data_IF_074644586847
#
_entry.id   IF_074644586847
#
_cell.length_a   1.000
_cell.length_b   1.000
_cell.length_c   1.000
_cell.angle_alpha   90.00
_cell.angle_beta   90.00
_cell.angle_gamma   90.00
#
_symmetry.space_group_name_H-M   'P 1'
#
loop_
_entity.id
_entity.type
_entity.pdbx_description
1 polymer ?
#
# COMPACT_ATOMS: atom_id res chain seq x y z
N UNK A 1 -17.28 -4.56 -8.22
CA UNK A 1 -16.88 -3.24 -8.33
C UNK A 1 -16.26 -3.32 -6.74
N UNK A 2 -15.11 -2.65 -6.83
CA UNK A 2 -14.32 -2.29 -5.51
C UNK A 2 -15.02 -1.12 -4.65
N UNK A 3 -15.19 -1.21 -3.81
CA UNK A 3 -15.89 0.17 -2.92
C UNK A 3 -14.25 0.74 -2.68
N UNK A 4 -14.01 1.96 -3.05
CA UNK A 4 -12.95 2.48 -2.92
C UNK A 4 -13.71 3.45 -1.26
N UNK A 5 -14.58 3.14 -0.75
CA UNK A 5 -14.89 3.43 0.50
C UNK A 5 -13.76 2.48 1.86
N UNK A 6 -13.58 1.78 1.44
CA UNK A 6 -12.75 0.05 2.19
C UNK A 6 -11.72 0.41 2.58
N UNK A 7 -10.64 1.00 1.39
CA UNK A 7 -9.16 1.06 1.89
C UNK A 7 -8.73 2.87 2.34
N UNK A 8 -7.56 3.02 2.62
CA UNK A 8 -7.00 3.84 2.94
C UNK A 8 -6.83 4.84 2.17
N UNK A 9 -7.27 6.22 2.16
CA UNK A 9 -6.78 7.15 0.77
C UNK A 9 -5.32 7.09 0.72
N UNK A 10 -4.93 7.89 1.78
CA UNK A 10 -3.70 8.29 1.86
C UNK A 10 -2.28 7.45 1.07
N UNK A 11 -2.60 5.74 1.12
CA UNK A 11 -1.94 4.62 0.69
C UNK A 11 -2.17 4.56 -0.87
N UNK A 12 -3.63 4.98 -0.75
CA UNK A 12 -3.67 4.94 -2.37
C UNK A 12 -3.41 6.00 -3.15
N UNK A 13 -3.62 6.80 -2.51
CA UNK A 13 -3.27 8.26 -3.59
C UNK A 13 -1.65 8.20 -3.74
N UNK A 14 -0.87 7.85 -2.92
CA UNK A 14 0.60 7.50 -2.76
C UNK A 14 0.91 6.45 -3.88
N UNK A 15 0.29 5.07 -3.93
CA UNK A 15 0.46 4.36 -5.11
C UNK A 15 0.02 5.21 -6.78
N UNK A 16 -1.35 5.81 -6.57
CA UNK A 16 -1.64 6.41 -7.75
C UNK A 16 -1.09 7.00 -8.19
N UNK A 17 -0.07 8.38 -7.57
CA UNK A 17 0.97 9.05 -7.53
C UNK A 17 1.84 8.57 -9.13
N UNK A 18 2.42 7.00 -8.48
CA UNK A 18 3.11 6.51 -9.54
C UNK A 18 2.52 6.47 -11.30
N UNK A 19 1.60 6.39 -11.32
CA UNK A 19 1.03 6.01 -12.44
C UNK A 19 0.62 4.55 -12.83
N UNK A 20 1.50 3.74 -11.72
CA UNK A 20 1.11 2.07 -12.28
C UNK A 20 0.09 1.65 -11.63
N UNK A 21 -0.79 0.46 -12.21
CA UNK A 21 -1.76 -0.28 -12.25
C UNK A 21 -1.44 -1.25 -10.95
N UNK A 22 -2.54 -1.10 -9.84
CA UNK A 22 -2.04 -2.06 -8.48
C UNK A 22 -1.73 -3.54 -9.13
N UNK A 23 -2.79 -4.26 -10.01
CA UNK A 23 -2.21 -5.36 -10.56
C UNK A 23 -0.65 -5.60 -10.88
N UNK A 24 -0.26 -4.59 -11.48
CA UNK A 24 1.40 -4.63 -11.88
C UNK A 24 2.19 -4.70 -10.56
N UNK A 25 2.11 -3.45 -9.51
CA UNK A 25 2.69 -4.04 -7.77
C UNK A 25 2.43 -4.77 -7.67
N UNK A 26 1.40 -5.65 -7.78
CA UNK A 26 1.21 -6.59 -6.97
C UNK A 26 2.03 -8.34 -7.68
N UNK A 27 1.77 -7.70 -8.68
CA UNK A 27 2.85 -9.00 -9.72
C UNK A 27 4.34 -8.66 -9.64
N UNK A 28 4.80 -7.31 -9.79
CA UNK A 28 6.23 -7.03 -9.21
C UNK A 28 6.69 -7.18 -7.97
N UNK A 29 6.11 -7.54 -7.00
CA UNK A 29 5.97 -7.27 -5.44
C UNK A 29 5.98 -9.32 -5.39
N UNK A 30 5.42 -9.92 -6.42
CA UNK A 30 5.12 -11.38 -6.07
C UNK A 30 4.16 -11.73 -5.31
N UNK A 31 3.09 -10.85 -5.48
CA UNK A 31 2.19 -11.25 -4.10
C UNK A 31 0.68 -11.20 -5.08
N UNK A 32 -0.31 -12.01 -4.74
CA UNK A 32 -1.91 -11.36 -5.13
C UNK A 32 -2.18 -10.40 -5.23
N UNK A 33 -3.14 -9.84 -6.34
CA UNK A 33 -4.43 -8.56 -6.01
C UNK A 33 -4.27 -8.27 -4.45
N UNK A 34 -5.68 -9.70 -4.04
CA UNK A 34 -6.04 -9.66 -2.86
C UNK A 34 -5.32 -8.93 -1.43
N UNK A 35 -3.63 -9.47 -1.91
CA UNK A 35 -2.89 -9.23 -0.82
C UNK A 35 -2.36 -7.84 -0.61
N UNK A 36 -2.43 -7.17 -1.81
CA UNK A 36 -2.17 -5.90 -1.87
C UNK A 36 -2.80 -4.87 -1.56
N UNK A 37 -4.38 -5.57 -1.95
CA UNK A 37 -6.11 -4.85 -1.15
C UNK A 37 -5.41 -4.80 0.09
N UNK A 38 -5.62 -5.64 0.86
CA UNK A 38 -5.69 -6.36 2.39
C UNK A 38 -4.76 -4.72 2.79
N UNK A 39 -3.56 -4.62 2.33
CA UNK A 39 -2.32 -3.44 2.69
C UNK A 39 -3.16 -1.99 2.00
N UNK A 40 -3.81 -1.88 1.29
CA UNK A 40 -4.51 -0.44 0.88
C UNK A 40 -5.52 -0.76 1.78
N UNK A 41 -5.90 -1.73 2.53
CA UNK A 41 -7.31 -1.56 3.41
C UNK A 41 -6.70 -1.25 5.24
N UNK A 42 -5.52 -1.80 5.08
CA UNK A 42 -4.63 -1.76 6.62
C UNK A 42 -3.06 -1.76 6.34
N UNK A 43 -2.77 0.02 5.96
CA UNK A 43 -1.08 -0.31 5.78
C UNK A 43 -0.31 -0.70 6.84
N UNK A 44 -0.80 -0.78 7.76
CA UNK A 44 0.11 -1.03 9.27
C UNK A 44 0.49 -2.73 9.14
N UNK A 45 -0.38 -3.48 8.49
CA UNK A 45 -0.05 -5.12 8.60
C UNK A 45 1.24 -5.63 7.00
N UNK A 46 1.78 -4.14 6.68
CA UNK A 46 2.71 -4.41 5.91
C UNK A 46 3.86 -4.55 7.14
N UNK A 47 4.88 -5.68 6.52
CA UNK A 47 6.35 -5.73 7.28
C UNK A 47 7.25 -5.08 6.58
N UNK A 48 8.25 -4.82 7.43
CA UNK A 48 9.29 -3.97 6.92
C UNK A 48 9.70 -4.41 5.78
N UNK A 49 9.90 -5.40 5.52
CA UNK A 49 10.40 -6.34 4.02
C UNK A 49 9.87 -5.42 2.80
N UNK A 50 8.35 -5.63 2.95
CA UNK A 50 7.25 -5.54 1.95
C UNK A 50 7.11 -4.05 1.88
N UNK A 51 7.53 -2.86 2.81
CA UNK A 51 7.72 -1.31 2.60
C UNK A 51 9.23 -1.57 1.71
N UNK A 52 9.84 -2.04 1.89
CA UNK A 52 11.12 -1.52 1.63
C UNK A 52 11.15 -1.87 -0.08
N UNK A 53 10.56 -3.19 -0.31
CA UNK A 53 10.08 -3.96 -1.91
C UNK A 53 9.01 -2.67 -2.10
N UNK A 54 7.96 -2.76 -1.92
CA UNK A 54 7.41 -1.78 -2.30
C UNK A 54 7.64 -0.41 -2.86
N UNK A 55 8.80 -0.01 -1.86
CA UNK A 55 8.92 1.47 -2.35
C UNK A 55 10.11 1.40 -3.29
N UNK A 56 10.71 0.42 -3.85
CA UNK A 56 11.84 -0.09 -4.98
C UNK A 56 10.77 -0.21 -6.23
N UNK A 57 9.81 -1.08 -6.10
CA UNK A 57 8.88 -1.56 -7.11
C UNK A 57 7.86 -0.20 -7.58
N UNK A 58 7.76 0.77 -6.75
CA UNK A 58 6.94 2.03 -6.64
C UNK A 58 7.55 3.26 -7.49
N UNK A 59 8.76 3.47 -6.84
CA UNK A 59 9.82 4.20 -6.85
C UNK A 59 9.83 5.43 -6.02
N UNK A 60 8.75 5.39 -5.29
CA UNK A 60 8.65 6.08 -3.83
C UNK A 60 9.19 6.05 -2.69
N UNK A 61 10.33 5.16 -2.34
CA UNK A 61 11.14 4.86 -1.59
C UNK A 61 10.59 4.52 0.14
N UNK A 62 11.12 4.17 0.88
CA UNK A 62 10.50 3.23 2.07
C UNK A 62 10.06 4.65 2.80
N UNK A 63 10.72 5.32 2.94
CA UNK A 63 10.02 6.62 4.11
C UNK A 63 8.42 6.87 4.09
N UNK A 64 8.63 7.05 2.61
CA UNK A 64 7.65 8.06 1.85
C UNK A 64 5.99 6.85 2.36
N UNK A 65 6.29 5.52 2.04
CA UNK A 65 5.18 4.45 2.59
C UNK A 65 5.18 4.13 4.31
N UNK A 66 6.18 4.36 4.90
CA UNK A 66 6.37 4.41 6.39
C UNK A 66 5.61 5.46 7.29
N UNK A 67 5.57 6.26 6.53
CA UNK A 67 5.01 7.79 6.76
C UNK A 67 3.50 7.89 7.08
N UNK A 68 3.10 7.23 5.25
CA UNK A 68 1.60 7.05 5.60
C UNK A 68 1.24 5.91 6.33
N UNK A 69 1.98 4.93 6.49
CA UNK A 69 1.47 3.58 7.47
C UNK A 69 1.40 3.65 9.30
N UNK A 70 2.58 5.22 9.36
CA UNK A 70 2.25 5.79 11.15
C UNK A 70 1.52 6.57 10.81
N UNK A 71 0.69 7.42 9.67
CA UNK A 71 -0.56 7.95 9.93
C UNK A 71 -1.63 7.51 10.12
N UNK A 72 -1.43 5.97 9.73
CA UNK A 72 -2.89 4.91 9.60
C UNK A 72 -3.52 4.97 10.99
N UNK A 73 -4.95 5.08 11.29
CA UNK A 73 -5.76 5.67 12.82
C UNK A 73 -5.68 4.28 13.02
N UNK A 74 -4.89 3.88 14.21
CA UNK A 74 -4.48 2.77 15.36
C UNK A 74 -6.32 3.32 15.59
N UNK A 75 -7.31 2.00 15.17
CA UNK A 75 -8.59 1.94 15.93
C UNK A 75 -7.56 1.29 16.85
N UNK A 76 -8.09 1.75 18.17
CA UNK A 76 -8.38 1.30 19.62
C UNK A 76 -9.88 0.86 19.58
N UNK A 77 -10.15 -0.31 18.87
CA UNK A 77 -11.80 -0.99 19.16
C UNK A 77 -11.80 -1.21 20.79
#
# INVERSE_FOLDING_TARGET
MENKNDTYEPLDELLESTGLKYNYIAEKMGVTYDALLRWRKSPNSLTLDKVVQLGKVTGLGTQAILNVMHEFPYEVK
#
